data_IF_644960509560
#
_entry.id   IF_644960509560
#
_cell.length_a   1.000
_cell.length_b   1.000
_cell.length_c   1.000
_cell.angle_alpha   90.00
_cell.angle_beta   90.00
_cell.angle_gamma   90.00
#
_symmetry.space_group_name_H-M   'P 1'
#
loop_
_entity.id
_entity.type
_entity.pdbx_description
1 polymer ?
#
# COMPACT_ATOMS: atom_id res chain seq x y z
N UNK A 1 -36.76 -37.79 -33.42
CA UNK A 1 -35.75 -36.86 -33.56
C UNK A 1 -35.44 -36.41 -32.61
N UNK A 2 -34.02 -36.90 -31.51
CA UNK A 2 -32.83 -36.52 -31.32
C UNK A 2 -32.70 -34.54 -31.89
N UNK A 3 -31.70 -34.28 -31.17
CA UNK A 3 -30.45 -34.27 -30.42
C UNK A 3 -30.26 -33.08 -29.28
N UNK A 4 -29.32 -33.62 -28.08
CA UNK A 4 -29.15 -32.25 -27.38
C UNK A 4 -28.09 -31.79 -27.41
N UNK A 5 -28.38 -30.72 -26.71
CA UNK A 5 -27.35 -29.42 -26.48
C UNK A 5 -25.34 -30.25 -26.56
N UNK A 6 -25.24 -28.61 -27.44
CA UNK A 6 -23.54 -28.77 -27.77
C UNK A 6 -23.32 -27.59 -28.30
N UNK A 7 -22.06 -26.61 -28.05
CA UNK A 7 -22.16 -25.42 -28.89
C UNK A 7 -22.46 -24.31 -27.99
N UNK A 8 -21.33 -23.35 -27.14
CA UNK A 8 -20.31 -23.31 -26.85
C UNK A 8 -19.48 -22.93 -27.96
N UNK A 9 -20.26 -22.09 -28.89
CA UNK A 9 -18.83 -20.82 -29.42
C UNK A 9 -19.56 -19.73 -29.96
N UNK A 10 -18.71 -18.56 -29.62
CA UNK A 10 -19.00 -17.24 -30.48
C UNK A 10 -20.33 -16.45 -30.64
N UNK A 11 -20.19 -15.02 -30.91
CA UNK A 11 -19.08 -13.98 -30.68
C UNK A 11 -20.42 -12.88 -30.14
N UNK A 12 -20.23 -11.99 -29.20
CA UNK A 12 -19.45 -10.89 -29.09
C UNK A 12 -20.53 -9.62 -30.05
N UNK A 13 -21.26 -8.64 -28.78
CA UNK A 13 -21.29 -7.25 -29.22
C UNK A 13 -22.58 -6.79 -27.97
N UNK A 14 -22.02 -6.46 -27.08
CA UNK A 14 -22.00 -5.11 -26.58
C UNK A 14 -22.74 -4.18 -25.35
N UNK A 15 -22.64 -3.89 -24.47
CA UNK A 15 -22.73 -2.82 -23.66
C UNK A 15 -23.83 -2.31 -22.84
N UNK A 16 -23.53 -1.67 -21.80
CA UNK A 16 -23.97 -0.93 -21.29
C UNK A 16 -25.61 -1.30 -20.10
N UNK A 17 -25.77 -1.31 -18.46
CA UNK A 17 -25.21 -0.10 -17.82
C UNK A 17 -24.81 -0.73 -16.76
N UNK A 18 -23.76 -1.52 -15.82
CA UNK A 18 -23.54 -1.54 -14.23
C UNK A 18 -23.86 -0.32 -14.12
N UNK A 19 -24.96 -0.25 -13.21
CA UNK A 19 -25.30 0.25 -12.06
C UNK A 19 -24.65 0.12 -10.35
N UNK A 20 -24.76 1.69 -9.96
CA UNK A 20 -24.42 1.73 -8.53
C UNK A 20 -22.97 1.57 -8.05
N UNK A 21 -21.95 2.80 -7.88
CA UNK A 21 -21.33 2.90 -6.96
C UNK A 21 -22.00 4.23 -6.23
N UNK A 22 -22.70 3.51 -5.50
CA UNK A 22 -22.50 4.57 -3.54
C UNK A 22 -21.80 4.84 -3.46
N UNK A 23 -20.45 6.35 -3.12
CA UNK A 23 -20.04 6.62 -2.23
C UNK A 23 -18.96 6.33 -1.63
N UNK A 24 -17.96 5.44 -2.74
CA UNK A 24 -17.06 4.75 -2.04
C UNK A 24 -15.84 5.32 -2.62
N UNK A 25 -14.94 6.09 -2.04
CA UNK A 25 -13.91 6.49 -2.59
C UNK A 25 -13.19 5.45 -3.22
N UNK A 26 -12.27 5.69 -4.51
CA UNK A 26 -11.78 4.22 -5.30
C UNK A 26 -10.86 3.74 -4.01
N UNK A 27 -11.07 2.85 -4.12
CA UNK A 27 -9.66 2.12 -2.73
C UNK A 27 -9.05 1.75 -3.74
N UNK A 28 -8.01 2.72 -3.78
CA UNK A 28 -6.69 2.55 -4.29
C UNK A 28 -6.16 1.17 -3.74
N UNK A 29 -6.02 0.19 -4.65
CA UNK A 29 -5.38 -1.10 -4.30
C UNK A 29 -3.95 -1.36 -3.75
N UNK A 30 -4.60 -1.76 -2.29
CA UNK A 30 -3.32 -2.49 -1.25
C UNK A 30 -2.94 -3.54 -1.66
N UNK A 31 -1.58 -3.27 -2.25
CA UNK A 31 -1.02 -5.06 -2.62
C UNK A 31 0.32 -4.80 -1.35
N UNK A 32 0.42 -6.50 -1.39
CA UNK A 32 1.25 -6.67 -0.46
C UNK A 32 2.14 -7.09 -0.40
N UNK A 33 3.89 -6.87 -0.33
CA UNK A 33 5.05 -7.49 -0.76
C UNK A 33 5.38 -7.68 0.84
N UNK A 34 6.31 -8.81 0.69
CA UNK A 34 6.76 -9.63 1.51
C UNK A 34 8.52 -9.27 1.77
N UNK A 35 9.28 -8.09 2.40
CA UNK A 35 10.69 -8.17 2.24
C UNK A 35 11.13 -9.54 2.92
N UNK A 36 10.85 -10.57 2.96
CA UNK A 36 11.47 -11.81 3.69
C UNK A 36 11.30 -11.67 5.46
N UNK A 37 10.82 -9.96 5.99
CA UNK A 37 11.05 -9.55 7.57
C UNK A 37 9.19 -9.70 7.69
N UNK A 38 9.12 -8.69 6.85
CA UNK A 38 7.74 -7.54 7.18
C UNK A 38 6.54 -7.71 5.79
N UNK A 39 5.39 -8.13 6.09
CA UNK A 39 4.80 -7.70 4.97
C UNK A 39 4.45 -6.29 5.12
N UNK A 40 4.16 -5.86 3.84
CA UNK A 40 4.20 -4.14 3.16
C UNK A 40 2.70 -4.16 2.56
N UNK A 41 2.19 -3.46 2.90
CA UNK A 41 0.80 -2.88 2.41
C UNK A 41 1.32 -1.30 1.93
N UNK A 42 0.98 -1.71 0.13
CA UNK A 42 1.10 -0.43 -0.13
C UNK A 42 0.21 0.15 -1.36
N UNK A 43 -0.32 1.39 -1.47
CA UNK A 43 -1.23 1.45 -2.46
C UNK A 43 -0.97 2.69 -3.02
N UNK A 44 -0.82 2.68 -4.79
CA UNK A 44 -0.79 3.82 -5.92
C UNK A 44 -1.84 5.24 -5.75
N UNK A 45 -0.85 6.34 -5.52
CA UNK A 45 -1.42 7.19 -5.24
C UNK A 45 -2.37 7.81 -6.35
N UNK A 46 -1.01 8.03 -7.35
CA UNK A 46 -1.57 8.52 -8.76
C UNK A 46 -1.04 7.79 -9.73
N UNK A 47 -1.93 7.73 -10.86
CA UNK A 47 -1.68 6.82 -11.79
C UNK A 47 -0.15 7.02 -12.48
N UNK A 48 0.55 6.63 -11.67
CA UNK A 48 1.72 6.93 -12.39
C UNK A 48 3.26 7.11 -11.68
N UNK A 49 3.20 5.99 -10.80
CA UNK A 49 4.44 5.73 -10.41
C UNK A 49 4.86 5.91 -8.71
N UNK A 50 3.88 6.43 -7.46
CA UNK A 50 3.55 6.81 -5.96
C UNK A 50 3.32 5.78 -5.33
N UNK A 51 3.55 5.25 -4.24
CA UNK A 51 3.01 4.85 -3.38
C UNK A 51 3.19 5.46 -1.93
N UNK A 52 1.96 4.99 -1.22
CA UNK A 52 1.65 5.03 0.23
C UNK A 52 2.19 3.73 0.62
N UNK A 53 2.60 3.71 2.17
CA UNK A 53 3.23 2.18 2.72
C UNK A 53 2.76 2.24 4.06
N UNK A 54 2.35 1.01 4.59
CA UNK A 54 1.97 0.74 5.95
C UNK A 54 2.67 -0.58 5.64
N UNK A 55 2.93 -1.13 7.14
CA UNK A 55 3.43 -2.19 7.81
C UNK A 55 2.02 -3.33 7.99
N UNK A 56 2.34 -4.45 7.06
CA UNK A 56 0.67 -5.34 6.86
C UNK A 56 0.47 -6.28 8.60
N UNK A 57 1.84 -6.58 9.43
CA UNK A 57 1.73 -7.24 10.93
C UNK A 57 3.14 -6.09 11.64
N UNK A 58 1.73 -5.22 12.42
CA UNK A 58 2.73 -4.26 13.08
C UNK A 58 2.93 -5.02 14.61
N UNK A 59 2.28 -6.36 15.01
CA UNK A 59 2.87 -7.09 16.49
C UNK A 59 4.43 -7.93 16.42
N UNK A 60 4.17 -8.21 14.56
CA UNK A 60 5.92 -8.74 14.12
C UNK A 60 7.06 -7.51 14.10
N UNK A 61 6.50 -6.68 14.22
CA UNK A 61 7.34 -5.33 14.42
C UNK A 61 8.56 -5.29 15.59
N UNK A 62 9.33 -5.66 15.48
CA UNK A 62 10.49 -5.72 16.41
C UNK A 62 12.17 -5.42 15.91
N UNK A 63 12.34 -4.24 16.91
CA UNK A 63 13.49 -3.59 16.38
C UNK A 63 13.53 -2.52 15.31
N UNK A 64 14.52 -2.21 14.28
CA UNK A 64 14.25 -1.17 13.46
C UNK A 64 13.86 -1.61 12.11
N UNK A 65 12.89 -1.11 11.98
CA UNK A 65 12.51 -0.72 10.14
C UNK A 65 12.86 -0.16 9.42
N UNK A 66 13.23 -0.46 7.95
CA UNK A 66 13.42 -0.06 6.81
C UNK A 66 12.61 0.51 6.05
N UNK A 67 11.61 1.36 6.07
CA UNK A 67 10.91 1.73 4.86
C UNK A 67 11.31 1.80 3.41
N UNK A 68 11.26 0.72 2.43
CA UNK A 68 11.86 0.52 1.08
C UNK A 68 11.57 2.09 0.43
N UNK A 69 12.24 2.46 -0.15
CA UNK A 69 12.48 3.73 -1.51
C UNK A 69 11.52 3.37 -2.45
N UNK A 70 11.52 2.19 -2.66
CA UNK A 70 11.16 2.42 -3.92
C UNK A 70 10.26 0.42 -3.94
N UNK A 71 9.21 0.02 -4.79
CA UNK A 71 7.95 -0.98 -4.89
C UNK A 71 8.30 -1.27 -6.39
N UNK A 72 8.46 -2.36 -6.26
CA UNK A 72 8.42 -3.24 -8.22
C UNK A 72 7.59 -3.72 -7.94
N UNK A 73 6.50 -3.63 -9.31
CA UNK A 73 5.57 -4.43 -9.30
C UNK A 73 5.55 -4.61 -11.36
N UNK A 74 6.06 -5.78 -11.30
CA UNK A 74 5.72 -6.14 -12.81
C UNK A 74 7.28 -5.62 -13.17
N UNK A 75 6.41 -4.77 -14.38
CA UNK A 75 7.46 -3.71 -15.57
C UNK A 75 7.07 -2.32 -14.49
N UNK A 76 6.15 -2.28 -13.27
CA UNK A 76 5.77 -0.48 -13.03
C UNK A 76 6.95 -0.62 -11.60
N UNK A 77 7.18 0.59 -12.01
CA UNK A 77 8.06 0.63 -10.44
C UNK A 77 7.75 2.00 -9.39
N UNK A 78 7.30 1.73 -8.94
CA UNK A 78 6.76 2.58 -7.51
C UNK A 78 7.62 3.81 -6.42
N UNK A 79 7.30 4.81 -6.48
CA UNK A 79 8.45 5.58 -5.17
C UNK A 79 7.23 5.59 -3.93
N UNK A 80 7.86 5.14 -3.08
CA UNK A 80 7.56 5.55 -1.69
C UNK A 80 7.54 6.77 -1.67
N UNK A 81 6.62 7.56 -1.65
CA UNK A 81 6.60 9.04 -1.33
C UNK A 81 5.44 9.65 -0.43
N UNK A 82 5.21 9.14 0.23
CA UNK A 82 3.94 8.68 1.82
C UNK A 82 4.05 7.60 2.61
N UNK A 83 3.65 7.78 4.00
CA UNK A 83 3.56 7.27 5.40
C UNK A 83 1.75 7.25 4.94
N UNK A 84 0.94 5.98 5.32
CA UNK A 84 -0.19 5.82 5.15
C UNK A 84 -0.94 6.41 6.69
N UNK A 85 -2.12 6.74 6.51
CA UNK A 85 -2.75 6.86 8.30
C UNK A 85 -2.61 5.55 9.15
N UNK A 86 -1.66 5.90 10.33
CA UNK A 86 -1.68 5.04 11.62
C UNK A 86 -0.31 4.01 11.18
N UNK A 87 0.60 4.20 9.81
CA UNK A 87 0.99 3.45 9.25
C UNK A 87 1.83 2.65 10.15
N UNK A 88 2.53 2.81 11.37
CA UNK A 88 2.92 2.73 12.25
C UNK A 88 2.48 2.29 13.99
N UNK A 89 1.11 2.84 13.85
CA UNK A 89 0.53 2.73 15.22
C UNK A 89 0.47 1.66 15.79
N UNK A 90 0.56 1.76 16.99
CA UNK A 90 1.03 0.71 18.40
C UNK A 90 1.78 -0.18 17.71
N UNK A 91 3.12 0.20 17.11
CA UNK A 91 4.32 -0.66 16.85
C UNK A 91 5.22 -0.36 17.89
N UNK A 92 4.87 -1.46 19.17
CA UNK A 92 5.31 -1.17 20.45
C UNK A 92 7.02 -1.80 21.05
N UNK A 93 7.21 -2.67 19.67
CA UNK A 93 8.62 -3.06 19.48
C UNK A 93 9.60 -2.28 18.24
N UNK A 94 8.78 -1.59 17.65
CA UNK A 94 9.76 0.02 16.89
C UNK A 94 10.71 0.25 17.87
N UNK A 95 11.75 -0.07 17.07
CA UNK A 95 13.06 0.98 17.98
C UNK A 95 13.56 1.98 17.83
N UNK A 96 13.39 1.76 15.45
CA UNK A 96 13.97 3.05 14.99
C UNK A 96 13.26 2.55 13.72
N UNK A 97 13.51 3.70 12.59
CA UNK A 97 13.06 4.10 11.38
C UNK A 97 13.56 4.45 10.63
N UNK A 98 13.89 3.62 9.15
CA UNK A 98 14.70 4.67 8.54
C UNK A 98 14.08 5.18 7.32
N UNK A 99 13.52 6.00 7.30
CA UNK A 99 12.38 6.58 6.21
C UNK A 99 13.24 6.86 4.51
N UNK A 100 12.88 6.63 3.66
CA UNK A 100 13.69 6.64 2.63
C UNK A 100 13.58 7.76 2.00
N UNK A 101 14.73 8.48 1.10
CA UNK A 101 14.89 9.95 0.84
C UNK A 101 13.80 9.77 -0.74
N UNK A 102 13.36 11.27 -0.58
CA UNK A 102 12.40 11.15 -1.53
C UNK A 102 10.87 11.17 -0.72
N UNK A 103 10.63 10.65 0.45
CA UNK A 103 9.42 10.86 1.03
C UNK A 103 8.86 12.25 1.66
N UNK A 104 7.58 12.50 0.66
CA UNK A 104 6.63 13.67 0.94
C UNK A 104 6.23 14.18 2.11
N UNK A 105 4.96 12.86 2.60
CA UNK A 105 4.08 12.95 3.07
C UNK A 105 4.06 11.86 4.59
N UNK A 106 4.10 12.27 5.65
CA UNK A 106 3.46 11.34 6.64
C UNK A 106 2.19 11.92 6.87
N UNK A 107 1.32 10.78 7.15
CA UNK A 107 -0.35 10.93 7.36
C UNK A 107 -0.48 10.77 9.04
N UNK A 108 -1.45 11.35 9.48
CA UNK A 108 -1.99 11.57 11.10
C UNK A 108 -1.41 10.31 11.38
N UNK A 109 -1.57 10.35 12.87
CA UNK A 109 -0.63 9.00 13.74
C UNK A 109 -0.04 7.91 13.08
N UNK A 110 0.80 8.11 12.20
CA UNK A 110 2.00 7.80 11.20
C UNK A 110 2.39 6.94 12.36
N UNK A 111 2.74 7.35 14.04
CA UNK A 111 4.30 6.35 14.43
C UNK A 111 3.18 6.76 15.96
N UNK A 112 1.77 6.79 16.04
CA UNK A 112 1.17 7.16 16.98
C UNK A 112 1.05 6.02 18.08
N UNK A 113 1.52 6.07 19.65
CA UNK A 113 1.63 4.55 20.58
C UNK A 113 2.66 3.82 20.06
N UNK A 114 3.88 4.21 19.52
CA UNK A 114 5.08 3.32 19.39
C UNK A 114 5.97 4.06 20.44
N UNK A 115 5.80 2.96 21.14
CA UNK A 115 6.56 3.38 22.70
C UNK A 115 8.08 3.16 22.95
N UNK A 116 8.22 1.91 22.00
CA UNK A 116 9.98 1.74 21.59
C UNK A 116 10.64 2.95 20.97
N UNK A 117 10.05 3.88 20.36
CA UNK A 117 10.16 4.77 19.18
C UNK A 117 10.53 6.00 19.88
N UNK A 118 12.20 6.33 20.02
CA UNK A 118 12.35 7.59 21.11
C UNK A 118 12.53 8.42 19.87
N UNK A 119 12.94 8.02 18.66
CA UNK A 119 12.92 9.37 17.81
C UNK A 119 12.50 8.84 16.39
N UNK A 120 12.19 9.65 15.47
CA UNK A 120 12.15 9.51 14.09
C UNK A 120 12.67 10.75 13.55
N UNK A 121 14.05 10.46 12.58
CA UNK A 121 15.32 11.43 11.75
C UNK A 121 14.20 11.41 9.93
N UNK A 122 13.29 12.85 10.33
CA UNK A 122 12.82 13.20 8.79
C UNK A 122 13.53 13.61 7.84
N UNK A 123 13.04 12.96 6.36
CA UNK A 123 14.09 13.39 5.42
C UNK A 123 14.00 14.66 4.43
N UNK A 124 14.64 15.30 4.35
CA UNK A 124 15.21 16.32 3.49
C UNK A 124 13.59 17.03 2.74
N UNK A 125 12.73 17.57 3.35
CA UNK A 125 11.13 18.11 2.04
C UNK A 125 10.59 17.13 2.68
N UNK A 126 10.02 17.07 3.42
CA UNK A 126 8.67 15.83 4.21
C UNK A 126 7.80 17.06 4.98
N UNK A 127 6.92 17.09 4.41
CA UNK A 127 5.69 17.45 4.66
C UNK A 127 4.77 17.18 6.09
N UNK A 128 4.35 17.30 6.82
CA UNK A 128 3.49 16.73 8.22
C UNK A 128 1.81 17.25 8.15
#
# INVERSE_FOLDING_TARGET
>A
MKIVFRWLLVVLLVVAAGAVVQGQVQKKAWKTYDDGTLKWFFAEIDKGQTCEVKPGDREAIQGGVVVPKEVVDGATRLRVVALADSAFWKCGGLTSVSLPEGLIAIADYSFYQCAGLPSVSLPAGVTT
#
